data_IF_472883302221
#
_entry.id   IF_472883302221
#
_cell.length_a   1.000
_cell.length_b   1.000
_cell.length_c   1.000
_cell.angle_alpha   90.00
_cell.angle_beta   90.00
_cell.angle_gamma   90.00
#
_symmetry.space_group_name_H-M   'P 1'
#
loop_
_entity.id
_entity.type
_entity.pdbx_description
1 polymer ?
#
# COMPACT_ATOMS: atom_id res chain seq x y z
N UNK A 1 6.31 -8.81 -0.75
CA UNK A 1 7.47 -8.71 0.74
C UNK A 1 7.58 -9.98 1.12
N UNK A 2 9.14 -9.75 1.01
CA UNK A 2 9.61 -10.93 1.28
C UNK A 2 10.30 -11.13 2.93
N UNK A 3 9.91 -12.13 3.39
CA UNK A 3 10.86 -12.42 4.95
C UNK A 3 11.41 -13.92 5.45
N UNK A 4 12.19 -13.70 6.29
CA UNK A 4 12.85 -15.36 6.81
C UNK A 4 12.78 -14.95 7.72
N UNK A 5 11.81 -16.04 8.93
CA UNK A 5 11.96 -15.36 10.25
C UNK A 5 13.26 -15.73 10.55
N UNK A 6 13.68 -15.05 11.78
CA UNK A 6 14.33 -15.45 13.01
C UNK A 6 15.10 -16.69 13.30
N UNK A 7 16.15 -17.63 12.91
CA UNK A 7 16.04 -19.08 13.67
C UNK A 7 15.77 -19.04 14.68
N UNK A 8 14.93 -18.22 15.99
CA UNK A 8 14.25 -18.76 16.80
C UNK A 8 12.96 -18.67 16.60
N UNK A 9 12.54 -20.09 17.49
CA UNK A 9 10.93 -20.39 17.01
C UNK A 9 10.68 -20.11 18.46
N UNK A 10 10.85 -19.36 19.29
CA UNK A 10 10.06 -18.62 20.65
C UNK A 10 8.91 -17.32 19.93
N UNK A 11 8.42 -17.91 19.10
CA UNK A 11 7.21 -16.63 18.90
C UNK A 11 5.67 -17.68 19.29
N UNK A 12 4.49 -16.97 19.40
CA UNK A 12 3.68 -17.56 19.49
C UNK A 12 2.84 -16.89 18.21
N UNK A 13 2.73 -15.98 17.76
CA UNK A 13 2.19 -15.00 16.72
C UNK A 13 3.16 -14.20 16.10
N UNK A 14 2.67 -14.38 14.54
CA UNK A 14 3.29 -13.56 13.74
C UNK A 14 2.44 -12.42 12.91
N UNK A 15 2.97 -11.41 12.86
CA UNK A 15 2.27 -10.15 12.55
C UNK A 15 2.45 -9.39 10.87
N UNK A 16 1.62 -9.15 9.76
CA UNK A 16 2.16 -8.47 9.00
C UNK A 16 1.12 -6.99 9.62
N UNK A 17 2.02 -5.69 9.81
CA UNK A 17 1.14 -5.11 10.12
C UNK A 17 1.33 -3.73 8.70
N UNK A 18 0.00 -2.97 8.60
CA UNK A 18 -0.05 -1.75 7.73
C UNK A 18 0.86 -0.52 8.58
N UNK A 19 0.79 0.10 8.34
CA UNK A 19 0.59 2.10 8.96
C UNK A 19 1.31 2.69 7.39
N UNK A 20 -0.54 3.37 7.53
CA UNK A 20 -0.33 4.72 6.89
C UNK A 20 0.35 5.77 7.26
N UNK A 21 0.29 7.09 5.95
CA UNK A 21 1.20 8.26 6.31
C UNK A 21 0.62 9.31 7.33
N UNK A 22 -0.86 8.17 7.53
CA UNK A 22 -1.72 9.64 8.38
C UNK A 22 -1.63 8.91 9.46
N UNK A 23 -0.97 7.96 9.85
CA UNK A 23 -0.55 6.90 11.35
C UNK A 23 -2.10 6.31 11.68
N UNK A 24 -2.75 5.79 10.96
CA UNK A 24 -3.44 4.66 10.77
C UNK A 24 -2.80 3.54 10.41
N UNK A 25 -3.19 2.55 11.46
CA UNK A 25 -2.70 1.05 11.71
C UNK A 25 -3.52 0.04 11.74
N UNK A 26 -3.15 -1.00 10.94
CA UNK A 26 -4.14 -2.20 10.46
C UNK A 26 -3.50 -3.14 10.54
N UNK A 27 -3.69 -4.43 11.56
CA UNK A 27 -3.06 -6.17 11.05
C UNK A 27 -3.64 -6.34 9.87
N UNK A 28 -2.32 -6.41 8.69
CA UNK A 28 -3.01 -7.25 7.54
C UNK A 28 -3.26 -8.43 7.73
N UNK A 29 -2.04 -9.29 8.59
CA UNK A 29 -2.24 -10.81 8.76
C UNK A 29 -1.92 -11.33 9.95
N UNK A 30 -2.40 -12.18 10.99
CA UNK A 30 -2.24 -12.69 11.93
C UNK A 30 -2.02 -14.38 11.63
N UNK A 31 -0.72 -14.68 12.46
CA UNK A 31 -0.52 -16.20 12.18
C UNK A 31 -0.28 -16.85 13.61
N UNK A 32 -1.03 -17.71 14.02
CA UNK A 32 -1.31 -17.85 15.67
C UNK A 32 -0.23 -19.44 15.21
N UNK A 33 0.68 -19.78 15.89
CA UNK A 33 1.72 -20.71 15.67
C UNK A 33 0.88 -21.91 16.53
N UNK A 34 0.65 -21.54 17.87
CA UNK A 34 -0.29 -22.75 18.76
C UNK A 34 -0.85 -23.13 18.13
N UNK A 35 -1.93 -22.78 17.17
CA UNK A 35 -3.48 -23.66 16.53
C UNK A 35 -3.16 -23.80 15.39
N UNK A 36 -1.68 -23.46 14.25
CA UNK A 36 -1.57 -23.10 12.85
C UNK A 36 -2.84 -22.16 11.74
N UNK A 37 -2.99 -21.54 12.55
CA UNK A 37 -4.23 -20.75 11.61
C UNK A 37 -3.90 -19.43 11.45
N UNK A 38 -4.12 -18.98 10.29
CA UNK A 38 -4.02 -18.01 9.87
C UNK A 38 -5.20 -16.57 9.24
N UNK A 39 -5.41 -15.50 10.18
CA UNK A 39 -6.87 -14.91 10.10
C UNK A 39 -5.91 -13.91 9.38
N UNK A 40 -6.79 -13.92 7.90
CA UNK A 40 -6.42 -12.30 7.12
C UNK A 40 -7.57 -10.76 7.45
N UNK A 41 -7.50 -9.79 7.60
CA UNK A 41 -8.29 -8.70 7.36
C UNK A 41 -9.34 -8.81 6.85
N UNK A 42 -10.34 -8.38 6.77
CA UNK A 42 -11.35 -8.52 5.95
C UNK A 42 -11.02 -7.27 4.66
N UNK A 43 -10.63 -6.12 5.36
CA UNK A 43 -10.25 -4.82 3.93
C UNK A 43 -9.07 -5.52 3.60
N UNK A 44 -8.57 -6.87 3.31
CA UNK A 44 -7.48 -7.53 2.90
C UNK A 44 -7.40 -8.63 2.12
N UNK A 45 -8.74 -9.20 2.25
CA UNK A 45 -9.31 -10.09 2.03
C UNK A 45 -9.32 -10.48 0.32
N UNK A 46 -9.39 -11.32 -0.51
CA UNK A 46 -9.10 -11.39 -1.68
C UNK A 46 -7.53 -10.80 -2.42
N UNK A 47 -7.24 -9.96 -1.62
CA UNK A 47 -5.61 -9.13 -2.19
C UNK A 47 -4.79 -9.82 -1.43
N UNK A 48 -4.39 -10.73 -0.26
CA UNK A 48 -3.40 -11.13 0.09
C UNK A 48 -3.36 -12.64 -0.07
N UNK A 49 -1.74 -12.77 -0.71
CA UNK A 49 -1.37 -14.51 -0.17
C UNK A 49 -0.40 -14.49 0.97
N UNK A 50 0.21 -15.49 1.73
CA UNK A 50 1.04 -15.79 2.48
C UNK A 50 1.67 -16.74 1.87
N UNK A 51 2.62 -17.32 2.34
CA UNK A 51 3.57 -18.38 2.74
C UNK A 51 3.91 -18.66 3.72
N UNK A 52 3.93 -19.66 4.20
CA UNK A 52 3.47 -19.83 5.42
C UNK A 52 5.08 -20.76 5.73
N UNK A 53 5.82 -21.06 4.60
CA UNK A 53 6.93 -21.32 5.19
C UNK A 53 8.22 -20.43 5.00
N UNK A 54 7.95 -18.99 4.31
CA UNK A 54 8.56 -17.72 4.88
C UNK A 54 8.21 -16.73 5.37
N UNK A 55 7.27 -16.64 5.81
CA UNK A 55 6.31 -16.21 5.97
C UNK A 55 5.95 -14.71 5.18
N UNK A 56 6.34 -14.64 4.03
CA UNK A 56 6.20 -13.57 2.92
C UNK A 56 4.95 -13.34 2.90
N UNK A 57 4.69 -12.11 2.40
CA UNK A 57 3.54 -11.23 2.23
C UNK A 57 3.58 -10.94 0.66
N UNK A 58 2.39 -11.45 -0.08
CA UNK A 58 2.35 -10.76 -1.37
C UNK A 58 0.63 -9.84 -1.49
N UNK A 59 1.05 -8.51 -1.65
CA UNK A 59 0.01 -8.15 -1.64
C UNK A 59 -0.76 -8.07 -3.20
N UNK A 60 -1.79 -8.23 -3.70
CA UNK A 60 -2.21 -7.93 -5.08
C UNK A 60 -3.23 -6.88 -5.19
N UNK A 61 -3.47 -6.42 -6.16
CA UNK A 61 -4.19 -5.22 -7.09
C UNK A 61 -4.26 -4.01 -6.06
N UNK A 62 -2.74 -3.90 -6.31
CA UNK A 62 -2.28 -2.45 -5.68
C UNK A 62 -2.99 -1.10 -6.13
N UNK A 63 -3.16 -0.34 -4.64
CA UNK A 63 -4.05 0.84 -5.00
C UNK A 63 -3.03 1.98 -4.30
N UNK A 64 -3.35 3.51 -4.75
CA UNK A 64 -2.46 4.21 -4.01
C UNK A 64 -2.29 4.57 -2.53
N UNK A 65 -3.82 4.32 -1.73
CA UNK A 65 -3.73 3.94 -0.91
C UNK A 65 -2.99 2.81 0.31
N UNK A 66 -2.74 1.65 -0.63
CA UNK A 66 -1.66 1.26 -0.07
C UNK A 66 -0.15 1.66 0.56
N UNK A 67 0.20 2.98 0.02
CA UNK A 67 1.27 3.20 0.08
C UNK A 67 1.45 3.72 1.69
N UNK A 68 2.76 2.93 2.10
CA UNK A 68 3.06 3.20 3.26
C UNK A 68 3.94 2.59 4.02
N UNK A 69 4.04 2.15 5.50
CA UNK A 69 4.99 1.46 5.93
C UNK A 69 4.40 -0.04 6.28
N UNK A 70 4.90 -1.22 5.73
CA UNK A 70 4.53 -2.70 5.83
C UNK A 70 5.71 -3.17 7.10
N UNK A 71 5.00 -3.77 7.88
CA UNK A 71 5.87 -4.24 9.18
C UNK A 71 5.81 -5.57 9.36
N UNK A 72 6.85 -6.45 9.36
CA UNK A 72 6.49 -7.93 9.99
C UNK A 72 7.33 -8.18 11.42
N UNK A 73 6.38 -8.79 12.41
CA UNK A 73 6.56 -8.86 13.66
C UNK A 73 6.52 -10.11 13.97
N UNK A 74 7.38 -10.67 14.94
CA UNK A 74 7.28 -11.74 15.57
C UNK A 74 6.69 -11.34 17.23
N UNK A 75 5.95 -12.06 18.00
CA UNK A 75 5.59 -11.52 19.51
C UNK A 75 5.46 -13.38 19.51
N UNK A 76 6.26 -13.15 21.43
CA UNK A 76 5.83 -14.45 21.83
C UNK A 76 6.54 -13.78 23.30
N UNK A 77 7.95 -14.26 23.90
CA UNK A 77 8.10 -13.88 25.20
C UNK A 77 8.32 -12.09 25.02
N UNK A 78 8.91 -11.58 23.76
CA UNK A 78 9.20 -10.57 23.72
C UNK A 78 8.96 -10.21 22.05
N UNK A 79 8.22 -9.22 21.32
CA UNK A 79 7.87 -8.71 20.05
C UNK A 79 9.61 -8.47 19.70
N UNK A 80 9.82 -9.04 18.98
CA UNK A 80 10.45 -8.70 17.61
C UNK A 80 10.26 -8.26 16.31
N UNK A 81 10.19 -6.78 15.88
CA UNK A 81 10.51 -6.49 13.76
C UNK A 81 11.65 -7.43 13.03
N UNK A 82 10.69 -8.11 12.73
CA UNK A 82 11.85 -8.79 12.19
C UNK A 82 12.09 -8.23 10.47
N UNK A 83 11.02 -7.36 9.60
CA UNK A 83 11.66 -6.65 8.95
C UNK A 83 10.24 -5.23 8.24
N UNK A 84 10.68 -4.35 7.81
CA UNK A 84 10.38 -3.63 7.06
C UNK A 84 10.36 -2.53 6.10
N UNK A 85 9.01 -2.54 5.62
CA UNK A 85 9.74 -2.32 4.10
C UNK A 85 8.55 -0.84 3.53
N UNK A 86 9.23 0.07 3.30
CA UNK A 86 8.58 1.05 3.03
C UNK A 86 7.58 1.12 1.31
N UNK A 87 6.11 1.03 1.07
CA UNK A 87 5.59 0.74 -0.12
C UNK A 87 5.13 1.94 -0.47
N UNK A 88 5.99 2.31 -1.96
CA UNK A 88 4.98 3.74 -2.62
C UNK A 88 4.26 2.91 -3.71
N UNK A 89 3.38 3.27 -4.15
CA UNK A 89 2.15 3.02 -5.10
C UNK A 89 2.33 3.90 -5.80
N UNK A 90 3.25 3.66 -7.47
CA UNK A 90 2.74 5.02 -8.31
C UNK A 90 1.65 5.15 -8.83
N UNK A 91 1.14 6.69 -8.90
CA UNK A 91 -0.19 6.58 -9.69
C UNK A 91 0.38 6.87 -11.32
N UNK A 92 -0.07 7.16 -12.08
CA UNK A 92 -0.51 6.84 -13.35
C UNK A 92 -0.19 8.48 -13.44
N UNK A 93 1.14 8.64 -14.48
CA UNK A 93 1.83 9.35 -15.08
C UNK A 93 1.25 10.66 -16.21
N UNK A 94 0.62 11.89 -15.39
CA UNK A 94 0.08 13.04 -16.44
C UNK A 94 1.50 13.90 -16.86
N UNK A 95 1.58 14.28 -18.06
CA UNK A 95 2.67 15.39 -18.51
C UNK A 95 1.93 16.47 -18.85
N UNK A 96 2.70 17.74 -18.49
CA UNK A 96 2.08 18.96 -18.84
C UNK A 96 1.19 18.91 -20.11
N UNK A 97 0.48 20.12 -20.22
CA UNK A 97 -0.36 20.24 -21.20
C UNK A 97 0.88 21.11 -22.62
N UNK A 98 0.71 20.22 -24.11
CA UNK A 98 1.05 21.13 -24.76
C UNK A 98 0.48 21.76 -25.21
N UNK A 99 0.76 22.65 -26.15
CA UNK A 99 0.37 23.52 -27.37
C UNK A 99 -0.70 22.88 -28.33
N UNK A 100 -0.09 21.90 -28.88
CA UNK A 100 -1.06 21.08 -29.75
C UNK A 100 -2.09 20.35 -29.21
N UNK A 101 -2.30 20.31 -27.80
CA UNK A 101 -3.23 19.00 -27.30
C UNK A 101 -4.24 19.57 -27.06
N UNK A 102 -5.57 18.97 -27.39
CA UNK A 102 -6.81 19.44 -27.17
C UNK A 102 -7.31 19.40 -26.04
N UNK A 103 -7.40 20.51 -25.23
CA UNK A 103 -7.71 20.92 -23.63
C UNK A 103 -9.20 20.08 -23.28
N UNK A 104 -9.98 19.71 -23.80
CA UNK A 104 -10.88 18.90 -23.47
C UNK A 104 -10.53 17.41 -23.39
N UNK A 105 -10.21 16.86 -24.38
CA UNK A 105 -9.18 15.72 -24.24
C UNK A 105 -8.08 15.66 -23.29
N UNK A 106 -7.00 16.75 -23.11
CA UNK A 106 -6.06 16.65 -21.63
C UNK A 106 -7.61 16.47 -20.69
N UNK A 107 -8.23 17.25 -20.36
CA UNK A 107 -9.06 17.42 -19.05
C UNK A 107 -10.21 16.11 -18.28
N UNK A 108 -10.50 15.41 -19.91
CA UNK A 108 -11.10 14.13 -19.54
C UNK A 108 -9.78 13.26 -19.10
N UNK A 109 -9.16 13.46 -19.66
CA UNK A 109 -7.78 12.11 -19.11
C UNK A 109 -7.29 12.16 -17.79
N UNK A 110 -7.32 13.96 -17.40
CA UNK A 110 -7.16 14.12 -16.07
C UNK A 110 -7.94 13.63 -15.25
N UNK A 111 -9.36 13.40 -15.36
CA UNK A 111 -10.35 13.57 -14.52
C UNK A 111 -10.53 11.90 -14.45
N UNK A 112 -10.41 10.93 -15.82
CA UNK A 112 -9.51 9.68 -15.60
C UNK A 112 -8.86 8.97 -14.08
N UNK A 113 -7.67 10.05 -14.80
CA UNK A 113 -6.75 9.64 -13.16
C UNK A 113 -6.78 10.02 -12.52
N UNK A 114 -7.30 10.87 -11.91
CA UNK A 114 -8.00 11.31 -10.63
C UNK A 114 -8.86 10.75 -10.07
N UNK A 115 -9.97 10.64 -10.74
CA UNK A 115 -11.18 8.97 -10.73
C UNK A 115 -10.36 7.39 -9.86
N UNK A 116 -9.61 7.40 -11.12
CA UNK A 116 -8.53 6.20 -10.57
C UNK A 116 -7.92 6.42 -9.36
N UNK A 117 -7.43 7.11 -8.74
CA UNK A 117 -6.56 7.20 -8.03
C UNK A 117 -7.25 7.99 -6.69
N UNK A 118 -8.49 8.31 -6.67
CA UNK A 118 -9.84 8.40 -5.52
C UNK A 118 -9.17 9.53 -5.20
N UNK A 119 -8.64 10.91 -6.06
CA UNK A 119 -8.41 12.24 -5.62
C UNK A 119 -9.69 13.09 -4.77
N UNK A 120 -9.51 13.31 -3.59
CA UNK A 120 -10.65 14.36 -3.26
C UNK A 120 -10.90 15.69 -4.05
N UNK A 121 -11.86 15.73 -4.71
CA UNK A 121 -12.60 17.06 -5.02
C UNK A 121 -11.63 18.12 -5.18
N UNK A 122 -11.58 18.58 -4.11
CA UNK A 122 -10.29 19.94 -3.17
C UNK A 122 -9.40 19.78 -3.46
N UNK A 123 -8.51 18.55 -3.67
CA UNK A 123 -6.77 18.81 -4.30
C UNK A 123 -6.87 18.85 -5.70
N UNK A 124 -7.73 18.50 -6.73
CA UNK A 124 -7.70 18.27 -7.92
C UNK A 124 -7.15 19.43 -8.74
N UNK A 125 -7.10 21.05 -8.22
CA UNK A 125 -6.41 21.99 -8.46
C UNK A 125 -5.09 21.95 -8.31
N UNK A 126 -4.56 21.73 -7.03
CA UNK A 126 -3.33 21.02 -6.72
C UNK A 126 -2.49 20.01 -7.79
N UNK A 127 -3.49 19.33 -8.23
CA UNK A 127 -3.02 18.40 -8.90
C UNK A 127 -2.66 18.80 -10.48
N UNK A 128 -3.61 19.79 -10.98
CA UNK A 128 -3.60 20.24 -12.55
C UNK A 128 -3.04 21.78 -12.33
N UNK A 129 -3.23 22.49 -11.58
CA UNK A 129 -1.88 23.97 -11.54
C UNK A 129 -0.52 23.50 -12.72
N UNK A 130 -0.14 22.88 -11.98
CA UNK A 130 1.42 22.50 -12.24
C UNK A 130 1.37 21.65 -13.70
N UNK A 131 0.21 20.74 -13.94
CA UNK A 131 0.32 20.07 -15.54
C UNK A 131 0.03 21.28 -16.69
N UNK A 132 -0.95 22.54 -16.14
CA UNK A 132 -0.82 23.27 -17.04
C UNK A 132 -0.04 24.52 -16.91
N UNK A 133 1.29 24.28 -16.81
CA UNK A 133 2.74 25.03 -16.72
C UNK A 133 2.03 25.92 -17.87
N UNK A 134 2.41 27.14 -17.72
CA UNK A 134 3.09 28.28 -18.57
C UNK A 134 2.43 29.36 -19.33
N UNK A 135 0.73 29.39 -19.09
CA UNK A 135 -0.27 30.39 -19.56
C UNK A 135 -1.01 31.23 -18.59
N UNK A 136 -0.25 32.08 -17.25
CA UNK A 136 -0.72 32.67 -16.92
C UNK A 136 -0.22 34.19 -17.05
#
# INVERSE_FOLDING_TARGET
MATQLPNSTDFTTFYWRFRSELNSSVNIVTYMQTYVDTVVSEVYEDRVEISKETFSLTLKKLRKTDSGIYTAEASGLKVTDITRYNLTVLGPKMFPLQEKEDIEHYLTTFERIAHACRWPYEDWTLHLIPLMSGKA
#
